data_IF_449208471926
#
_entry.id   IF_449208471926
#
_cell.length_a   1.000
_cell.length_b   1.000
_cell.length_c   1.000
_cell.angle_alpha   90.00
_cell.angle_beta   90.00
_cell.angle_gamma   90.00
#
_symmetry.space_group_name_H-M   'P 1'
#
loop_
_entity.id
_entity.type
_entity.pdbx_description
1 polymer ?
#
# COMPACT_ATOMS: atom_id res chain seq x y z
N UNK A 1 31.52 63.83 31.54
CA UNK A 1 31.99 62.72 32.53
C UNK A 1 31.80 61.50 32.83
N UNK A 2 32.59 60.85 32.00
CA UNK A 2 32.59 59.43 31.61
C UNK A 2 33.49 58.62 32.92
N UNK A 3 32.56 57.87 33.61
CA UNK A 3 33.37 57.33 34.90
C UNK A 3 33.47 55.90 34.55
N UNK A 4 35.21 55.72 34.15
CA UNK A 4 35.80 54.42 34.32
C UNK A 4 35.66 53.92 35.30
N UNK A 5 34.90 52.98 35.60
CA UNK A 5 34.75 52.21 37.01
C UNK A 5 36.22 51.30 36.68
N UNK A 6 36.78 51.48 37.65
CA UNK A 6 38.09 50.34 38.10
C UNK A 6 37.96 49.34 38.14
N UNK A 7 38.02 48.68 37.73
CA UNK A 7 37.98 46.86 38.58
C UNK A 7 38.78 46.08 39.18
N UNK A 8 38.45 46.60 40.63
CA UNK A 8 39.22 45.37 41.44
C UNK A 8 39.39 44.18 41.28
N UNK A 9 40.71 43.41 41.74
CA UNK A 9 41.25 42.26 41.78
C UNK A 9 39.77 41.32 41.65
N UNK A 10 39.13 41.56 42.47
CA UNK A 10 38.06 40.05 42.63
C UNK A 10 37.53 39.98 41.61
N UNK A 11 36.94 41.03 41.08
CA UNK A 11 35.95 40.88 39.89
C UNK A 11 36.77 40.47 38.43
N UNK A 12 37.91 40.31 38.48
CA UNK A 12 38.94 40.11 37.10
C UNK A 12 39.01 38.25 37.86
N UNK A 13 39.60 37.83 38.95
CA UNK A 13 39.10 36.30 39.60
C UNK A 13 37.74 35.90 38.96
N UNK A 14 36.56 36.35 39.59
CA UNK A 14 35.08 36.35 39.55
C UNK A 14 34.81 35.99 37.93
N UNK A 15 34.73 37.06 36.91
CA UNK A 15 34.99 36.92 35.54
C UNK A 15 35.90 35.78 34.81
N UNK A 16 36.81 35.07 35.26
CA UNK A 16 37.84 34.03 34.60
C UNK A 16 37.41 32.76 35.25
N UNK A 17 36.87 32.75 36.27
CA UNK A 17 36.04 31.50 36.56
C UNK A 17 34.60 31.41 36.30
N UNK A 18 34.06 31.75 35.70
CA UNK A 18 32.48 32.23 35.45
C UNK A 18 32.93 32.00 33.87
N UNK A 19 33.86 32.35 33.12
CA UNK A 19 34.47 32.22 31.39
C UNK A 19 34.57 30.68 31.54
N UNK A 20 35.21 30.22 32.06
CA UNK A 20 35.88 28.86 32.61
C UNK A 20 34.67 28.01 32.66
N UNK A 21 33.61 28.60 33.16
CA UNK A 21 32.56 27.43 33.34
C UNK A 21 31.47 26.93 32.58
N UNK A 22 31.41 28.72 32.03
CA UNK A 22 30.13 28.42 31.15
C UNK A 22 30.23 28.53 29.43
N UNK A 23 31.82 28.88 29.31
CA UNK A 23 31.92 28.72 27.84
C UNK A 23 32.11 27.11 27.12
N UNK A 24 32.47 25.93 27.94
CA UNK A 24 32.25 25.03 27.75
C UNK A 24 30.96 24.17 28.04
N UNK A 25 30.40 25.06 28.74
CA UNK A 25 28.82 23.97 29.21
C UNK A 25 28.06 24.70 28.43
N UNK A 26 28.09 25.53 27.82
CA UNK A 26 27.44 25.93 26.35
C UNK A 26 27.50 25.55 25.22
N UNK A 27 29.03 25.31 25.03
CA UNK A 27 29.69 24.63 23.49
C UNK A 27 28.97 22.94 24.00
N UNK A 28 29.13 21.98 24.64
CA UNK A 28 28.29 21.27 24.85
C UNK A 28 26.80 20.84 24.76
N UNK A 29 26.22 21.83 25.24
CA UNK A 29 24.79 22.27 24.87
C UNK A 29 24.60 22.24 23.86
N UNK A 30 25.12 23.22 22.76
CA UNK A 30 24.97 23.65 21.45
C UNK A 30 25.57 22.68 20.27
N UNK A 31 25.97 21.98 20.86
CA UNK A 31 26.87 20.10 19.80
C UNK A 31 25.34 18.92 20.55
N UNK A 32 25.13 19.11 21.76
CA UNK A 32 24.03 17.93 21.87
C UNK A 32 22.73 18.27 21.37
N UNK A 33 22.63 19.87 21.22
CA UNK A 33 20.72 20.18 20.71
C UNK A 33 21.20 19.72 19.55
N UNK A 34 22.52 20.24 18.56
CA UNK A 34 22.22 20.02 16.95
C UNK A 34 21.79 18.06 16.87
N UNK A 35 22.97 17.82 17.70
CA UNK A 35 22.90 15.99 17.61
C UNK A 35 21.66 15.49 17.83
N UNK A 36 21.06 16.19 18.88
CA UNK A 36 20.00 15.81 19.02
C UNK A 36 18.66 15.77 17.79
N UNK A 37 18.61 16.45 17.15
CA UNK A 37 17.54 17.46 16.41
C UNK A 37 18.07 16.30 15.23
N UNK A 38 18.79 16.16 14.96
CA UNK A 38 19.54 15.34 13.75
C UNK A 38 18.81 13.79 14.07
N UNK A 39 19.55 13.10 15.38
CA UNK A 39 18.76 11.92 15.49
C UNK A 39 17.36 11.99 15.51
N UNK A 40 16.51 12.55 16.41
CA UNK A 40 14.98 12.87 16.24
C UNK A 40 14.54 12.70 14.43
N UNK A 41 15.45 13.46 13.74
CA UNK A 41 14.61 13.61 12.49
C UNK A 41 14.70 12.12 11.61
N UNK A 42 16.18 11.75 11.73
CA UNK A 42 16.43 10.35 11.23
C UNK A 42 15.19 9.39 11.54
N UNK A 43 14.95 8.84 13.43
CA UNK A 43 14.18 8.33 13.78
C UNK A 43 13.11 8.70 13.21
N UNK A 44 12.60 9.71 13.53
CA UNK A 44 10.67 9.87 12.83
C UNK A 44 10.98 9.71 10.94
N UNK A 45 11.50 9.96 10.14
CA UNK A 45 11.65 9.37 8.97
C UNK A 45 11.95 7.82 8.56
N UNK A 46 12.77 7.09 9.60
CA UNK A 46 12.75 5.69 9.26
C UNK A 46 11.63 5.19 10.18
N UNK A 47 10.71 5.71 10.92
CA UNK A 47 9.98 5.08 11.70
C UNK A 47 8.98 5.31 10.88
N UNK A 48 8.63 6.09 9.99
CA UNK A 48 7.50 6.56 9.44
C UNK A 48 7.64 5.50 8.14
N UNK A 49 9.24 5.66 7.52
CA UNK A 49 9.65 3.77 6.42
C UNK A 49 9.03 2.81 6.64
N UNK A 50 9.35 2.75 7.70
CA UNK A 50 8.79 1.17 8.86
C UNK A 50 7.69 0.92 8.23
N UNK A 51 6.69 2.07 8.87
CA UNK A 51 5.63 1.83 8.85
C UNK A 51 4.93 1.52 7.38
N UNK A 52 5.27 2.14 6.83
CA UNK A 52 4.54 2.39 5.05
C UNK A 52 5.45 0.82 4.53
N UNK A 53 6.46 0.60 4.65
CA UNK A 53 7.29 -0.38 3.98
C UNK A 53 5.86 -2.15 5.10
N UNK A 54 5.44 -1.69 6.34
CA UNK A 54 4.96 -2.81 7.30
C UNK A 54 3.57 -3.30 6.18
N UNK A 55 2.72 -1.83 5.99
CA UNK A 55 1.58 -1.89 5.18
C UNK A 55 1.61 -2.37 3.91
N UNK A 56 3.12 -1.90 3.10
CA UNK A 56 3.43 -2.90 2.05
C UNK A 56 3.55 -4.20 2.11
N UNK A 57 4.09 -4.60 3.02
CA UNK A 57 4.16 -6.36 3.09
C UNK A 57 2.70 -6.74 3.65
N UNK A 58 1.76 -5.70 4.01
CA UNK A 58 0.69 -6.94 4.14
C UNK A 58 -0.29 -6.81 3.07
N UNK A 59 -0.45 -5.40 2.23
CA UNK A 59 -1.17 -5.42 1.00
C UNK A 59 -0.28 -6.49 0.08
N UNK A 60 1.12 -6.64 -0.29
CA UNK A 60 1.31 -7.55 -0.70
C UNK A 60 0.55 -9.08 -0.26
N UNK A 61 1.34 -9.28 0.90
CA UNK A 61 0.70 -10.91 1.35
C UNK A 61 -0.65 -10.91 1.29
N UNK A 62 -2.06 -10.01 1.09
CA UNK A 62 -3.28 -10.10 0.59
C UNK A 62 -3.47 -10.32 -0.60
N UNK A 63 -2.72 -9.71 -1.58
CA UNK A 63 -2.49 -9.44 -3.02
C UNK A 63 -1.98 -10.62 -3.72
N UNK A 64 -1.09 -11.09 -3.26
CA UNK A 64 0.13 -12.08 -3.88
C UNK A 64 -0.84 -13.62 -4.04
N UNK A 65 -1.83 -13.82 -3.13
CA UNK A 65 -2.17 -15.33 -3.17
C UNK A 65 -3.20 -15.25 -3.92
N UNK A 66 -4.24 -14.27 -4.23
CA UNK A 66 -4.90 -14.10 -4.92
C UNK A 66 -4.57 -14.09 -6.52
N UNK A 67 -3.68 -13.23 -6.60
CA UNK A 67 -3.04 -13.88 -7.85
C UNK A 67 -2.88 -14.44 -8.48
N UNK A 68 -1.84 -15.50 -7.47
CA UNK A 68 -2.01 -16.78 -7.66
C UNK A 68 -3.23 -17.99 -8.30
N UNK A 69 -4.14 -17.64 -7.26
CA UNK A 69 -5.21 -18.40 -7.82
C UNK A 69 -5.79 -17.74 -8.88
N UNK A 70 -5.75 -16.45 -9.12
CA UNK A 70 -6.30 -16.48 -10.90
C UNK A 70 -5.46 -17.48 -11.81
N UNK A 71 -4.05 -17.10 -11.70
CA UNK A 71 -2.90 -18.05 -12.71
C UNK A 71 -3.77 -19.43 -12.43
N UNK A 72 -3.91 -20.15 -11.07
CA UNK A 72 -4.34 -21.17 -11.35
C UNK A 72 -5.89 -21.40 -12.08
N UNK A 73 -6.62 -21.08 -11.49
CA UNK A 73 -8.10 -20.97 -11.87
C UNK A 73 -8.50 -20.54 -13.44
N UNK A 74 -7.53 -19.74 -14.28
CA UNK A 74 -6.97 -19.87 -15.94
C UNK A 74 -6.53 -20.93 -16.29
N UNK A 75 -5.78 -21.24 -16.12
CA UNK A 75 -4.98 -22.76 -16.68
C UNK A 75 -6.36 -23.67 -16.26
N UNK A 76 -6.89 -23.80 -15.16
CA UNK A 76 -8.21 -25.30 -15.09
C UNK A 76 -9.28 -24.91 -16.01
N UNK A 77 -9.57 -23.39 -16.49
CA UNK A 77 -10.46 -23.23 -16.97
C UNK A 77 -10.71 -23.66 -18.79
N UNK A 78 -9.39 -23.21 -18.95
CA UNK A 78 -8.90 -23.13 -20.20
C UNK A 78 -8.50 -24.60 -20.80
N UNK A 79 -8.03 -25.33 -20.06
CA UNK A 79 -8.03 -26.92 -19.67
C UNK A 79 -9.12 -27.31 -20.31
N UNK A 80 -10.53 -26.95 -19.81
CA UNK A 80 -11.88 -27.65 -20.03
C UNK A 80 -12.04 -27.37 -21.39
N UNK A 81 -12.70 -28.51 -22.37
CA UNK A 81 -12.58 -28.91 -23.69
C UNK A 81 -14.22 -28.70 -24.26
N UNK A 82 -15.36 -28.42 -23.76
CA UNK A 82 -16.66 -27.92 -24.40
C UNK A 82 -17.03 -26.61 -23.48
N UNK A 83 -17.54 -25.82 -24.76
CA UNK A 83 -18.32 -24.62 -23.86
C UNK A 83 -19.31 -24.39 -22.95
N UNK A 84 -19.96 -25.25 -22.75
CA UNK A 84 -21.52 -26.25 -21.61
C UNK A 84 -20.57 -26.79 -20.58
N UNK A 85 -19.69 -27.52 -20.60
CA UNK A 85 -19.25 -28.39 -19.63
C UNK A 85 -18.63 -27.28 -18.94
N UNK A 86 -17.46 -26.19 -19.66
CA UNK A 86 -16.88 -25.28 -19.04
C UNK A 86 -17.73 -24.20 -18.31
N UNK A 87 -19.09 -23.91 -18.62
CA UNK A 87 -19.73 -23.05 -18.05
C UNK A 87 -20.84 -23.41 -16.88
N UNK A 88 -20.85 -24.56 -17.02
CA UNK A 88 -20.99 -25.30 -14.86
C UNK A 88 -19.80 -25.72 -13.87
N UNK A 89 -19.05 -26.45 -14.33
CA UNK A 89 -17.60 -26.17 -13.82
C UNK A 89 -16.94 -25.25 -13.20
N UNK A 90 -16.61 -24.05 -14.20
CA UNK A 90 -16.55 -22.86 -13.75
C UNK A 90 -17.37 -22.27 -12.72
N UNK A 91 -18.46 -22.20 -12.61
CA UNK A 91 -19.72 -21.72 -11.79
C UNK A 91 -19.60 -22.51 -10.92
N UNK A 92 -19.15 -24.08 -10.46
CA UNK A 92 -19.15 -24.18 -9.28
C UNK A 92 -17.93 -24.24 -8.76
N UNK A 93 -17.16 -23.96 -9.35
CA UNK A 93 -15.84 -23.86 -8.85
C UNK A 93 -15.45 -22.20 -8.18
N UNK A 94 -15.87 -21.56 -8.82
CA UNK A 94 -16.31 -19.80 -8.46
C UNK A 94 -17.25 -20.26 -6.93
N UNK A 95 -18.12 -20.86 -7.35
CA UNK A 95 -18.91 -20.30 -5.77
C UNK A 95 -18.17 -21.37 -4.72
N UNK A 96 -17.75 -22.39 -5.10
CA UNK A 96 -17.04 -23.22 -4.12
C UNK A 96 -16.03 -22.27 -3.16
N UNK A 97 -15.09 -21.83 -4.50
CA UNK A 97 -14.13 -21.10 -3.73
C UNK A 97 -14.62 -19.65 -2.83
N UNK A 98 -15.60 -19.19 -3.57
CA UNK A 98 -16.20 -17.64 -2.19
C UNK A 98 -16.95 -18.10 -1.52
N UNK A 99 -17.26 -19.91 -0.94
CA UNK A 99 -17.59 -20.59 0.42
C UNK A 99 -16.53 -20.29 1.47
N UNK A 100 -15.32 -20.20 1.19
CA UNK A 100 -14.03 -20.02 1.97
C UNK A 100 -13.04 -18.63 1.81
N UNK A 101 -13.30 -17.74 0.92
CA UNK A 101 -13.17 -16.29 0.67
C UNK A 101 -13.90 -14.95 0.78
N UNK A 102 -14.80 -15.14 2.04
CA UNK A 102 -16.21 -13.91 2.59
C UNK A 102 -15.17 -12.61 2.35
N UNK A 103 -13.76 -12.72 2.40
CA UNK A 103 -13.00 -11.52 1.90
C UNK A 103 -13.62 -10.65 0.43
N UNK A 104 -13.84 -11.70 -0.26
CA UNK A 104 -13.88 -11.10 -1.64
C UNK A 104 -15.65 -10.86 -1.83
N UNK A 105 -15.51 -10.06 -3.00
CA UNK A 105 -17.26 -9.17 -3.19
C UNK A 105 -17.98 -10.19 -4.28
N UNK A 106 -16.95 -10.92 -5.27
CA UNK A 106 -17.56 -11.35 -6.35
C UNK A 106 -16.23 -12.27 -6.77
N UNK A 107 -16.24 -12.97 -7.57
CA UNK A 107 -15.50 -14.00 -8.76
C UNK A 107 -15.99 -14.12 -9.69
N UNK A 108 -15.27 -14.17 -10.76
CA UNK A 108 -15.95 -13.97 -12.34
C UNK A 108 -15.33 -14.10 -13.22
N UNK A 109 -15.73 -14.79 -14.85
CA UNK A 109 -14.77 -15.01 -15.78
C UNK A 109 -15.70 -14.20 -16.98
N UNK A 110 -15.00 -13.80 -18.11
CA UNK A 110 -15.24 -13.20 -19.04
C UNK A 110 -14.90 -13.60 -20.13
N UNK A 111 -15.67 -14.60 -21.15
CA UNK A 111 -15.24 -15.49 -22.17
C UNK A 111 -15.03 -14.38 -23.59
N UNK A 112 -14.20 -14.64 -24.86
CA UNK A 112 -14.72 -13.84 -25.78
C UNK A 112 -15.53 -13.84 -26.52
N UNK A 113 -16.62 -14.81 -26.31
CA UNK A 113 -17.88 -14.28 -26.83
C UNK A 113 -18.92 -13.93 -26.37
N UNK A 114 -18.26 -12.83 -25.17
CA UNK A 114 -19.52 -12.38 -24.25
C UNK A 114 -20.21 -12.97 -23.19
N UNK A 115 -20.02 -14.06 -22.48
CA UNK A 115 -20.56 -14.27 -21.66
C UNK A 115 -19.72 -14.47 -20.70
N UNK A 116 -20.85 -14.22 -19.64
CA UNK A 116 -20.43 -13.29 -18.07
C UNK A 116 -20.69 -14.49 -16.99
N UNK A 117 -19.20 -15.49 -16.67
CA UNK A 117 -20.04 -16.81 -15.49
C UNK A 117 -19.40 -15.94 -14.12
N UNK A 118 -20.13 -15.87 -13.11
CA UNK A 118 -19.70 -15.10 -11.75
C UNK A 118 -20.18 -16.51 -10.69
N UNK A 119 -19.73 -16.30 -9.49
CA UNK A 119 -20.12 -16.59 -8.37
C UNK A 119 -21.77 -15.66 -8.06
N UNK A 120 -21.97 -16.12 -7.41
CA UNK A 120 -23.55 -15.37 -6.81
C UNK A 120 -24.14 -14.73 -8.59
N UNK A 121 -25.36 -15.39 -8.68
CA UNK A 121 -26.03 -14.64 -9.77
C UNK A 121 -26.85 -13.70 -9.70
N UNK A 122 -26.00 -12.48 -9.92
CA UNK A 122 -26.67 -11.06 -9.76
C UNK A 122 -27.08 -11.01 -10.84
N UNK A 123 -28.08 -10.24 -11.39
CA UNK A 123 -28.67 -9.62 -12.71
C UNK A 123 -28.18 -8.12 -12.90
N UNK A 124 -27.05 -8.28 -14.08
CA UNK A 124 -26.55 -7.05 -14.69
C UNK A 124 -27.40 -6.55 -15.57
N UNK A 125 -28.38 -6.60 -15.98
CA UNK A 125 -29.15 -6.02 -17.00
C UNK A 125 -28.43 -6.53 -18.13
N UNK A 126 -29.52 -7.19 -19.50
CA UNK A 126 -29.34 -7.47 -21.08
C UNK A 126 -27.98 -7.12 -21.61
N UNK A 127 -27.50 -5.51 -21.11
CA UNK A 127 -26.64 -5.13 -21.90
C UNK A 127 -25.04 -5.23 -21.35
N UNK A 128 -25.02 -6.05 -20.46
CA UNK A 128 -23.44 -6.19 -20.01
C UNK A 128 -22.59 -6.62 -20.32
N UNK A 129 -21.97 -5.81 -21.50
CA UNK A 129 -20.35 -7.00 -21.71
C UNK A 129 -19.42 -7.14 -21.52
N UNK A 130 -18.67 -8.12 -20.61
CA UNK A 130 -17.51 -8.04 -20.13
C UNK A 130 -16.13 -7.34 -20.70
N UNK A 131 -16.39 -7.69 -22.23
CA UNK A 131 -15.38 -7.30 -22.75
C UNK A 131 -14.91 -5.71 -23.34
N UNK A 132 -16.04 -4.72 -22.75
CA UNK A 132 -15.89 -3.81 -22.65
C UNK A 132 -15.52 -2.97 -21.54
N UNK A 133 -15.33 -4.15 -20.52
CA UNK A 133 -14.59 -3.41 -18.97
C UNK A 133 -13.05 -3.50 -19.01
N UNK A 134 -12.96 -2.32 -18.45
CA UNK A 134 -11.20 -1.99 -18.46
C UNK A 134 -10.85 -3.39 -17.88
N UNK A 135 -11.09 -3.96 -16.69
CA UNK A 135 -10.17 -5.58 -16.39
C UNK A 135 -10.14 -6.32 -17.73
N UNK A 136 -11.09 -6.46 -18.24
CA UNK A 136 -11.18 -7.81 -19.81
C UNK A 136 -9.84 -6.75 -20.51
N UNK A 137 -10.19 -5.52 -20.84
CA UNK A 137 -9.18 -5.08 -21.75
C UNK A 137 -7.67 -5.07 -21.36
N UNK A 138 -7.57 -4.46 -20.08
CA UNK A 138 -6.01 -4.62 -19.35
C UNK A 138 -5.45 -6.29 -19.48
N UNK A 139 -6.58 -7.29 -19.03
CA UNK A 139 -5.93 -8.37 -19.37
C UNK A 139 -5.75 -9.02 -20.59
N UNK A 140 -6.11 -8.38 -21.73
CA UNK A 140 -6.19 -8.77 -22.96
C UNK A 140 -5.03 -8.01 -23.86
N UNK A 141 -4.64 -6.87 -23.02
CA UNK A 141 -3.54 -6.42 -23.54
C UNK A 141 -2.41 -7.29 -22.83
N UNK A 142 -2.23 -7.57 -21.71
CA UNK A 142 -1.40 -8.57 -20.89
C UNK A 142 -1.49 -9.82 -20.13
N UNK A 143 -1.49 -10.04 -22.06
CA UNK A 143 -2.18 -11.79 -21.97
C UNK A 143 -0.89 -12.73 -21.30
N UNK A 144 -1.13 -13.70 -20.51
CA UNK A 144 -0.07 -14.33 -20.26
C UNK A 144 0.20 -14.00 -18.69
N UNK A 145 0.19 -12.90 -18.01
CA UNK A 145 0.75 -12.17 -16.88
C UNK A 145 -0.73 -11.61 -16.30
N UNK A 146 -0.77 -11.90 -14.92
CA UNK A 146 -1.78 -11.50 -14.09
C UNK A 146 -1.20 -10.06 -13.59
N UNK A 147 -2.82 -9.34 -13.81
CA UNK A 147 -3.00 -7.73 -13.54
C UNK A 147 -3.78 -7.40 -12.70
N UNK A 148 -3.23 -6.65 -11.85
CA UNK A 148 -4.43 -5.83 -11.18
C UNK A 148 -4.57 -4.30 -11.79
N UNK A 149 -6.03 -4.15 -11.81
CA UNK A 149 -6.35 -2.61 -12.13
C UNK A 149 -6.51 -1.88 -11.39
N UNK A 150 -6.23 -0.26 -11.87
CA UNK A 150 -6.99 0.59 -10.77
C UNK A 150 -8.14 0.52 -10.30
N UNK A 151 -8.35 0.74 -8.92
CA UNK A 151 -10.19 1.45 -8.37
C UNK A 151 -10.66 1.93 -9.66
N UNK A 152 -11.64 0.69 -9.83
CA UNK A 152 -12.71 1.15 -10.67
C UNK A 152 -13.99 1.44 -9.76
N UNK A 153 -14.95 2.20 -10.31
CA UNK A 153 -16.02 2.33 -9.58
C UNK A 153 -16.75 1.48 -10.65
N UNK A 154 -17.24 0.05 -10.17
CA UNK A 154 -18.08 -0.57 -10.48
C UNK A 154 -19.13 0.77 -10.82
N UNK A 155 -19.18 1.44 -11.53
CA UNK A 155 -20.76 2.47 -11.96
C UNK A 155 -21.20 1.70 -13.25
N UNK A 156 -22.74 1.39 -12.92
CA UNK A 156 -23.75 0.67 -13.32
C UNK A 156 -24.67 -0.46 -12.60
N UNK A 157 -24.63 -0.33 -11.57
CA UNK A 157 -25.98 -0.65 -10.87
C UNK A 157 -26.86 0.58 -10.55
N UNK A 158 -27.32 1.48 -11.41
CA UNK A 158 -28.60 2.70 -11.07
C UNK A 158 -29.43 1.61 -10.51
N UNK A 159 -29.74 1.96 -9.28
CA UNK A 159 -31.02 1.44 -8.69
C UNK A 159 -32.34 2.04 -8.95
#
# INVERSE_FOLDING_TARGET
MKTRKRFTVKYRLLSAFIILLLVPTTLIGLFSYQKSKEELEKHYIKSASESVNVINNMVTSIIEPKMDNVSIFSEEIQASSSEEENSTKSQSLLDDYMKFHQDLDTVYVGTELGTMIRSQQKDLGSDYDPRERPWYQLAMENKGEVVVTDPLCLQELVI
#
